data_IF_750098216592
#
_entry.id   IF_750098216592
#
_cell.length_a   1.000
_cell.length_b   1.000
_cell.length_c   1.000
_cell.angle_alpha   90.00
_cell.angle_beta   90.00
_cell.angle_gamma   90.00
#
_symmetry.space_group_name_H-M   'P 1'
#
loop_
_entity.id
_entity.type
_entity.pdbx_description
1 polymer ?
#
# COMPACT_ATOMS: atom_id res chain seq x y z
N UNK A 1 -8.28 27.09 3.98
CA UNK A 1 -7.94 28.01 3.34
C UNK A 1 -6.11 29.04 3.16
N UNK A 2 -5.32 28.65 4.47
CA UNK A 2 -3.96 28.74 4.75
C UNK A 2 -3.56 28.07 3.13
N UNK A 3 -3.61 27.05 3.98
CA UNK A 3 -3.40 25.19 3.27
C UNK A 3 -3.25 25.10 1.78
N UNK A 4 -4.77 25.46 1.59
CA UNK A 4 -5.91 25.88 -0.19
C UNK A 4 -4.78 26.87 -0.89
N UNK A 5 -4.80 28.27 -0.20
CA UNK A 5 -3.76 29.43 -1.00
C UNK A 5 -2.15 28.59 -1.72
N UNK A 6 -1.78 27.51 -0.66
CA UNK A 6 -0.34 26.87 -1.22
C UNK A 6 -0.31 25.87 -2.10
N UNK A 7 -1.31 25.36 -1.79
CA UNK A 7 -1.62 24.42 -2.70
C UNK A 7 -2.68 23.88 -3.63
N UNK A 8 -3.64 24.65 -3.89
CA UNK A 8 -4.81 24.74 -4.49
C UNK A 8 -5.66 23.63 -4.62
N UNK A 9 -5.93 23.10 -3.14
CA UNK A 9 -6.67 21.67 -3.04
C UNK A 9 -8.18 21.99 -4.10
N UNK A 10 -9.27 23.08 -3.08
CA UNK A 10 -9.83 23.43 -3.90
C UNK A 10 -10.30 23.26 -5.52
N UNK A 11 -9.45 23.61 -6.15
CA UNK A 11 -9.31 23.66 -7.53
C UNK A 11 -8.82 22.47 -7.88
N UNK A 12 -8.55 21.62 -7.34
CA UNK A 12 -8.42 20.08 -7.94
C UNK A 12 -9.40 19.36 -7.54
N UNK A 13 -9.95 19.74 -5.93
CA UNK A 13 -11.05 18.69 -6.06
C UNK A 13 -12.87 19.58 -6.89
N UNK A 14 -12.54 20.35 -7.37
CA UNK A 14 -13.51 21.25 -8.25
C UNK A 14 -13.19 21.12 -9.54
N UNK A 15 -12.11 20.34 -10.04
CA UNK A 15 -11.26 20.84 -10.84
C UNK A 15 -11.61 21.59 -12.14
N UNK A 16 -11.71 22.85 -11.44
CA UNK A 16 -11.92 24.37 -11.93
C UNK A 16 -11.40 25.16 -10.92
N UNK A 17 -11.64 26.62 -11.13
CA UNK A 17 -11.18 27.12 -9.91
C UNK A 17 -12.56 27.93 -9.13
N UNK A 18 -12.66 28.07 -7.75
CA UNK A 18 -13.97 28.48 -7.37
C UNK A 18 -14.84 29.73 -8.01
N UNK A 19 -16.23 29.47 -7.89
CA UNK A 19 -16.79 30.99 -8.74
C UNK A 19 -16.65 31.57 -7.90
N UNK A 20 -16.82 31.10 -6.34
CA UNK A 20 -17.01 32.68 -5.47
C UNK A 20 -17.00 32.02 -4.02
N UNK A 21 -17.04 32.50 -2.66
CA UNK A 21 -16.78 32.71 -1.27
C UNK A 21 -17.59 31.54 -1.37
N UNK A 22 -18.60 31.14 -1.43
CA UNK A 22 -20.07 30.76 -1.15
C UNK A 22 -19.84 28.81 -1.67
N UNK A 23 -19.12 29.12 -2.44
CA UNK A 23 -19.13 27.41 -3.49
C UNK A 23 -17.63 26.75 -2.40
N UNK A 24 -16.58 27.90 -2.05
CA UNK A 24 -15.32 27.41 -1.38
C UNK A 24 -15.88 27.11 0.15
N UNK A 25 -16.41 28.13 0.67
CA UNK A 25 -17.39 27.33 1.87
C UNK A 25 -17.98 26.55 1.78
N UNK A 26 -18.82 25.91 0.66
CA UNK A 26 -19.69 24.94 0.59
C UNK A 26 -18.52 23.32 0.39
N UNK A 27 -17.58 23.91 -0.57
CA UNK A 27 -16.90 22.54 -0.58
C UNK A 27 -16.32 22.45 0.70
N UNK A 28 -15.61 23.24 1.47
CA UNK A 28 -15.10 22.64 2.69
C UNK A 28 -16.20 22.33 3.71
N UNK A 29 -17.39 22.87 3.62
CA UNK A 29 -18.56 21.89 4.68
C UNK A 29 -18.77 20.81 4.43
N UNK A 30 -18.41 20.57 2.45
CA UNK A 30 -18.64 18.99 2.39
C UNK A 30 -17.11 18.22 2.68
N UNK A 31 -16.13 18.56 2.53
CA UNK A 31 -15.11 17.90 2.95
C UNK A 31 -15.02 17.56 4.30
N UNK A 32 -15.57 18.33 5.39
CA UNK A 32 -15.84 17.89 6.64
C UNK A 32 -16.70 17.14 6.98
N UNK A 33 -18.17 16.93 6.40
CA UNK A 33 -19.22 16.29 6.40
C UNK A 33 -18.60 14.88 5.94
N UNK A 34 -18.04 14.94 4.92
CA UNK A 34 -17.36 13.85 4.23
C UNK A 34 -16.16 13.10 4.89
N UNK A 35 -15.62 13.63 5.79
CA UNK A 35 -14.95 13.38 6.44
C UNK A 35 -15.05 12.86 8.28
N UNK A 36 -15.72 13.06 8.03
CA UNK A 36 -15.77 13.15 9.50
C UNK A 36 -17.69 12.16 9.74
N UNK A 37 -18.10 12.02 10.90
CA UNK A 37 -19.65 11.67 11.17
C UNK A 37 -20.43 12.00 11.37
N UNK A 38 -20.32 14.08 10.59
CA UNK A 38 -21.23 14.74 10.44
C UNK A 38 -21.67 14.58 8.84
N UNK A 39 -23.59 14.99 9.05
CA UNK A 39 -23.80 14.73 7.61
C UNK A 39 -24.18 16.04 7.22
N UNK A 40 -24.79 16.03 6.18
CA UNK A 40 -24.86 17.40 5.33
C UNK A 40 -25.57 18.42 6.04
N UNK A 41 -26.39 18.09 6.74
CA UNK A 41 -27.38 18.96 7.68
C UNK A 41 -26.87 19.35 8.65
N UNK A 42 -26.29 18.92 9.21
CA UNK A 42 -25.33 18.96 11.17
C UNK A 42 -23.91 20.23 10.14
N UNK A 43 -23.34 19.30 9.04
CA UNK A 43 -22.17 20.59 8.64
C UNK A 43 -22.97 21.60 8.10
N UNK A 44 -24.45 21.69 7.41
CA UNK A 44 -24.32 23.44 6.86
C UNK A 44 -25.54 23.94 8.56
N UNK A 45 -25.89 23.32 9.38
CA UNK A 45 -26.49 23.94 10.68
C UNK A 45 -25.34 24.57 11.66
N UNK A 46 -23.63 24.32 11.24
CA UNK A 46 -22.64 25.12 11.52
C UNK A 46 -22.39 26.37 11.15
N UNK A 47 -22.52 26.31 10.10
CA UNK A 47 -21.95 27.00 8.94
C UNK A 47 -23.15 28.45 8.21
N UNK A 48 -23.10 29.55 9.06
CA UNK A 48 -23.84 30.24 8.66
C UNK A 48 -24.31 30.38 7.19
N UNK A 49 -25.28 30.66 6.87
CA UNK A 49 -25.31 31.05 5.32
C UNK A 49 -25.33 29.88 4.19
N UNK A 50 -24.62 28.54 4.27
CA UNK A 50 -24.70 27.39 3.43
C UNK A 50 -25.71 26.94 3.71
N UNK A 51 -26.53 26.31 2.56
CA UNK A 51 -27.66 25.76 2.38
C UNK A 51 -27.08 24.13 2.06
N UNK A 52 -28.39 23.42 3.21
CA UNK A 52 -27.90 22.10 3.00
C UNK A 52 -27.82 21.21 1.44
N UNK A 53 -28.77 21.97 0.29
CA UNK A 53 -28.56 21.34 -0.90
C UNK A 53 -26.85 21.91 -1.59
N UNK A 54 -26.35 22.85 -1.24
CA UNK A 54 -25.02 23.15 -1.71
C UNK A 54 -24.44 22.42 -0.74
N UNK A 55 -23.94 21.91 0.26
CA UNK A 55 -23.19 21.09 0.89
C UNK A 55 -23.40 19.45 0.49
N UNK A 56 -24.81 19.13 0.11
CA UNK A 56 -24.65 17.64 -0.35
C UNK A 56 -23.99 17.72 -1.66
N UNK A 57 -24.30 18.58 -2.33
CA UNK A 57 -23.87 18.85 -3.88
C UNK A 57 -22.34 19.06 -4.07
N UNK A 58 -21.67 19.39 -2.73
CA UNK A 58 -19.97 19.38 -2.80
C UNK A 58 -19.93 17.44 -2.18
N UNK A 59 -20.40 17.38 -1.32
CA UNK A 59 -20.10 16.03 -1.06
C UNK A 59 -20.03 15.10 -1.69
N UNK A 60 -21.30 14.92 -2.87
CA UNK A 60 -21.27 14.37 -4.38
C UNK A 60 -20.18 14.40 -5.04
N UNK A 61 -19.34 15.69 -5.35
CA UNK A 61 -18.47 16.01 -6.12
C UNK A 61 -17.35 15.38 -5.80
N UNK A 62 -17.43 15.36 -4.25
CA UNK A 62 -16.14 14.90 -3.91
C UNK A 62 -15.87 13.26 -4.39
N UNK A 63 -17.05 12.39 -4.12
CA UNK A 63 -16.73 11.09 -4.89
C UNK A 63 -16.24 11.18 -5.98
N UNK A 64 -16.42 11.91 -6.67
CA UNK A 64 -16.04 11.45 -8.56
C UNK A 64 -14.45 11.18 -8.15
N UNK A 65 -13.82 10.01 -9.04
CA UNK A 65 -12.93 9.12 -9.12
C UNK A 65 -12.18 10.35 -9.17
N UNK A 66 -10.59 9.96 -8.45
CA UNK A 66 -9.32 10.07 -8.63
C UNK A 66 -9.13 11.86 -7.73
N UNK A 67 -10.37 12.64 -7.68
CA UNK A 67 -10.35 14.12 -7.25
C UNK A 67 -9.81 14.23 -5.67
N UNK A 68 -10.38 13.21 -4.54
CA UNK A 68 -9.61 12.73 -3.57
C UNK A 68 -8.03 13.11 -3.46
N UNK A 69 -7.76 11.85 -4.11
CA UNK A 69 -6.25 11.84 -4.48
C UNK A 69 -5.36 12.58 -4.92
N UNK A 70 -6.11 13.74 -6.69
CA UNK A 70 -5.02 14.37 -6.78
C UNK A 70 -5.26 15.41 -5.71
N UNK A 71 -6.02 16.09 -4.68
CA UNK A 71 -5.72 16.80 -3.87
C UNK A 71 -4.92 16.70 -3.09
N UNK A 72 -4.95 15.32 -2.23
CA UNK A 72 -4.17 14.34 -1.36
C UNK A 72 -2.63 14.85 -1.80
N UNK A 73 -2.39 14.56 -3.00
CA UNK A 73 -1.17 14.22 -4.03
C UNK A 73 -0.80 15.87 -3.62
N UNK A 74 -1.44 16.89 -4.06
CA UNK A 74 -1.38 18.42 -4.05
C UNK A 74 -0.84 18.82 -2.92
N UNK A 75 -1.25 18.17 -1.84
CA UNK A 75 -0.64 18.49 0.29
C UNK A 75 0.27 17.78 0.16
N UNK A 76 0.64 16.63 -0.18
CA UNK A 76 2.04 15.93 -0.08
C UNK A 76 3.17 16.58 -0.53
N UNK A 77 3.23 16.69 -2.30
CA UNK A 77 4.14 17.63 -2.81
C UNK A 77 4.28 19.31 -1.96
N UNK A 78 3.19 19.69 -1.48
CA UNK A 78 3.60 20.90 -0.76
C UNK A 78 4.29 20.55 0.76
N UNK A 79 3.90 19.60 1.34
CA UNK A 79 4.45 19.36 2.43
C UNK A 79 5.97 18.51 2.57
N UNK A 80 6.53 17.92 1.17
CA UNK A 80 7.85 17.45 1.01
C UNK A 80 8.97 18.82 0.06
N UNK A 81 8.49 19.74 -0.06
CA UNK A 81 8.84 21.28 -0.12
C UNK A 81 9.62 21.75 1.49
N UNK A 82 9.24 21.24 2.23
CA UNK A 82 9.73 21.59 3.74
C UNK A 82 11.14 20.88 4.22
N UNK A 83 12.09 21.47 4.78
CA UNK A 83 13.70 20.62 5.36
C UNK A 83 13.66 20.38 6.11
N UNK A 84 12.36 20.13 6.57
CA UNK A 84 12.06 19.70 8.24
C UNK A 84 11.63 18.04 7.81
N UNK A 85 11.03 18.33 6.64
CA UNK A 85 10.40 16.33 6.46
C UNK A 85 11.40 15.73 5.55
N UNK A 86 12.63 16.01 5.02
CA UNK A 86 14.06 15.59 5.06
C UNK A 86 14.94 14.90 6.25
N UNK A 87 14.46 15.30 7.34
CA UNK A 87 15.14 15.35 9.03
C UNK A 87 14.11 13.65 8.76
N UNK A 88 12.71 13.70 8.68
CA UNK A 88 11.96 12.62 9.72
C UNK A 88 12.17 11.36 8.21
N UNK A 89 12.34 11.08 6.84
CA UNK A 89 12.38 10.45 6.06
C UNK A 89 13.38 11.03 4.52
N UNK A 90 13.86 10.16 4.01
CA UNK A 90 14.58 10.09 2.30
C UNK A 90 13.73 10.23 1.71
N UNK A 91 12.76 9.72 2.10
CA UNK A 91 11.40 9.63 0.86
C UNK A 91 11.17 8.05 0.19
N UNK A 92 12.46 7.46 0.67
CA UNK A 92 12.48 6.65 -0.28
C UNK A 92 11.50 4.46 0.38
N UNK A 93 11.67 5.30 1.68
CA UNK A 93 10.68 3.92 2.44
C UNK A 93 9.21 4.72 2.95
N UNK A 94 8.69 3.56 3.15
CA UNK A 94 7.17 3.64 3.55
C UNK A 94 6.75 2.25 4.25
N UNK A 95 5.62 2.40 5.01
CA UNK A 95 4.91 1.58 5.73
C UNK A 95 3.59 1.40 4.99
N UNK A 96 2.92 -0.01 5.17
CA UNK A 96 1.34 -0.39 5.02
C UNK A 96 0.64 -0.78 6.10
N UNK A 97 -0.88 -0.82 6.06
CA UNK A 97 -1.43 -1.49 7.21
C UNK A 97 -2.62 -1.85 6.84
N UNK A 98 -3.66 -2.13 7.50
CA UNK A 98 -4.64 -2.63 7.09
C UNK A 98 -5.70 -2.31 8.09
N UNK A 99 -6.65 -1.24 8.16
CA UNK A 99 -7.78 -0.86 9.01
C UNK A 99 -9.21 -1.55 8.60
N UNK A 100 -10.23 -1.92 9.48
CA UNK A 100 -11.45 -2.35 9.25
C UNK A 100 -12.40 -1.06 10.00
N UNK A 101 -13.22 -0.48 8.79
CA UNK A 101 -14.15 0.30 8.81
C UNK A 101 -15.67 -0.15 8.66
N UNK A 102 -16.43 -0.19 10.34
CA UNK A 102 -17.72 -0.51 9.72
C UNK A 102 -18.68 0.11 8.32
N UNK A 103 -19.37 -1.06 8.05
CA UNK A 103 -19.77 -0.86 6.70
C UNK A 103 -21.53 -1.32 6.31
N UNK A 104 -21.90 -1.58 5.91
CA UNK A 104 -23.58 -1.77 5.58
C UNK A 104 -22.78 -3.16 4.49
N UNK A 105 -23.93 -3.94 4.86
CA UNK A 105 -23.90 -5.37 4.67
C UNK A 105 -23.96 -5.23 3.01
N UNK A 106 -24.46 -4.33 2.45
CA UNK A 106 -24.77 -3.82 0.96
C UNK A 106 -23.50 -3.57 -0.03
N UNK A 107 -22.81 -3.05 0.93
CA UNK A 107 -21.68 -3.11 0.50
C UNK A 107 -20.84 -4.00 -0.23
N UNK A 108 -20.43 -4.13 -1.70
CA UNK A 108 -19.88 -5.33 -2.21
C UNK A 108 -18.68 -6.13 -1.52
N UNK A 109 -17.99 -5.20 -1.01
CA UNK A 109 -16.49 -5.60 -0.49
C UNK A 109 -16.63 -6.52 0.90
N UNK A 110 -17.68 -5.44 1.96
CA UNK A 110 -17.77 -5.81 2.99
C UNK A 110 -18.32 -7.57 3.41
N UNK A 111 -17.46 -7.79 4.30
CA UNK A 111 -17.40 -9.04 5.10
C UNK A 111 -17.47 -8.98 6.58
N UNK A 112 -18.27 -9.76 7.52
CA UNK A 112 -17.92 -9.94 8.93
C UNK A 112 -16.81 -9.56 9.58
N UNK A 113 -16.11 -8.98 10.30
CA UNK A 113 -15.49 -8.49 11.13
C UNK A 113 -15.40 -9.77 11.96
N UNK A 114 -14.25 -10.61 12.03
CA UNK A 114 -14.63 -11.38 13.27
C UNK A 114 -14.25 -11.49 14.90
N UNK A 115 -14.04 -10.03 14.96
CA UNK A 115 -13.22 -9.67 16.07
C UNK A 115 -14.61 -8.91 16.77
N UNK A 116 -14.97 -7.84 15.58
CA UNK A 116 -16.17 -6.92 15.88
C UNK A 116 -17.75 -7.71 15.88
N UNK A 117 -17.83 -8.60 15.06
CA UNK A 117 -19.41 -9.30 14.69
C UNK A 117 -20.02 -8.52 13.91
N UNK A 118 -19.49 -7.02 13.01
CA UNK A 118 -20.29 -6.33 12.06
C UNK A 118 -19.86 -6.34 11.01
N UNK A 119 -20.55 -6.07 9.77
CA UNK A 119 -20.17 -6.17 8.67
C UNK A 119 -19.20 -4.72 8.86
N UNK A 120 -17.90 -5.16 8.08
CA UNK A 120 -16.84 -3.90 7.70
C UNK A 120 -16.00 -4.08 6.04
N UNK A 121 -15.59 -3.21 5.61
CA UNK A 121 -14.39 -3.17 4.69
C UNK A 121 -12.98 -3.11 5.10
N UNK A 122 -12.04 -3.23 4.69
CA UNK A 122 -10.88 -2.79 4.80
C UNK A 122 -10.26 -2.07 3.88
N UNK A 123 -9.26 -1.06 4.31
CA UNK A 123 -8.81 -0.15 3.99
C UNK A 123 -7.16 -0.25 4.09
N UNK A 124 -6.89 -0.70 2.69
CA UNK A 124 -5.11 -0.46 2.99
C UNK A 124 -4.43 0.37 2.45
N UNK A 125 -3.56 0.88 3.59
CA UNK A 125 -3.18 2.48 3.54
C UNK A 125 -1.69 1.77 3.58
N UNK A 126 -1.30 3.13 2.48
CA UNK A 126 0.43 3.40 2.73
C UNK A 126 1.04 4.49 3.03
N UNK A 127 1.96 5.01 4.46
CA UNK A 127 2.42 5.80 4.45
C UNK A 127 3.75 6.14 4.17
N UNK A 128 4.70 6.87 3.28
CA UNK A 128 5.71 7.51 3.58
C UNK A 128 6.20 7.71 5.03
N UNK A 129 7.82 7.26 5.49
CA UNK A 129 8.78 7.42 6.63
C UNK A 129 8.61 8.85 7.00
N UNK A 130 7.90 10.31 5.52
CA UNK A 130 7.51 11.12 5.96
C UNK A 130 6.09 11.69 6.54
N UNK A 131 5.31 10.68 7.14
CA UNK A 131 4.31 10.66 7.27
C UNK A 131 2.80 10.65 6.43
N UNK A 132 3.02 11.46 5.21
CA UNK A 132 1.78 11.86 4.55
C UNK A 132 1.46 10.66 3.78
N UNK A 133 -0.13 9.78 3.92
CA UNK A 133 -0.61 8.93 2.87
C UNK A 133 -0.54 9.03 1.60
N UNK A 134 0.22 7.95 1.09
CA UNK A 134 0.79 8.14 -0.57
C UNK A 134 -0.31 7.42 -1.27
N UNK A 135 -0.95 6.63 -0.74
CA UNK A 135 -1.93 5.65 -1.83
C UNK A 135 -2.69 4.69 -0.43
N UNK A 136 -4.28 4.60 -0.74
CA UNK A 136 -4.92 3.85 0.16
C UNK A 136 -5.99 3.06 -0.81
N UNK A 137 -6.50 2.09 -0.36
CA UNK A 137 -7.84 1.36 -1.24
C UNK A 137 -8.48 0.37 -0.56
N UNK A 138 -9.51 0.61 -1.11
CA UNK A 138 -10.88 -0.43 -0.52
C UNK A 138 -10.58 -1.69 -0.79
N UNK A 139 -10.14 -2.78 0.31
CA UNK A 139 -10.40 -4.26 0.14
C UNK A 139 -11.66 -5.06 0.75
N UNK A 140 -11.46 -6.36 0.61
CA UNK A 140 -12.31 -7.19 1.03
C UNK A 140 -11.87 -7.25 1.84
N UNK A 141 -12.75 -7.57 3.56
CA UNK A 141 -12.32 -7.90 4.56
C UNK A 141 -11.68 -9.38 4.44
N UNK A 142 -10.68 -9.45 5.10
CA UNK A 142 -10.28 -11.12 5.23
C UNK A 142 -9.58 -11.84 3.84
N UNK A 143 -8.86 -10.52 2.97
CA UNK A 143 -8.12 -10.64 1.97
C UNK A 143 -7.14 -10.94 2.00
N UNK A 144 -5.61 -11.25 1.52
CA UNK A 144 -4.73 -11.31 1.59
C UNK A 144 -4.12 -10.21 1.33
N UNK A 145 -3.33 -9.82 2.44
CA UNK A 145 -2.75 -8.56 2.00
C UNK A 145 -1.41 -7.87 1.27
N UNK A 146 -0.99 -8.99 1.34
CA UNK A 146 0.29 -8.92 -0.12
C UNK A 146 0.04 -8.51 -1.46
N UNK A 147 -0.96 -8.87 -1.77
CA UNK A 147 -1.40 -7.70 -3.19
C UNK A 147 -1.97 -6.14 -2.67
N UNK A 148 -2.57 -5.80 -2.18
CA UNK A 148 -2.57 -4.10 -2.37
C UNK A 148 -1.21 -3.78 -1.65
N UNK A 149 -0.75 -4.79 -0.86
CA UNK A 149 0.65 -4.19 -0.39
C UNK A 149 1.46 -4.02 -1.47
N UNK A 150 1.72 -4.81 -2.48
CA UNK A 150 2.92 -4.61 -3.41
C UNK A 150 2.31 -3.76 -4.31
N UNK A 151 0.91 -3.48 -4.77
CA UNK A 151 -0.10 -2.71 -5.58
C UNK A 151 0.08 -1.28 -5.16
N UNK A 152 0.13 -1.34 -4.05
CA UNK A 152 0.11 0.69 -3.41
C UNK A 152 1.63 1.42 -3.87
N UNK A 153 2.29 0.21 -3.63
CA UNK A 153 3.63 1.17 -4.16
C UNK A 153 4.51 1.01 -5.36
N UNK A 154 3.53 0.10 -6.43
CA UNK A 154 4.05 -0.10 -7.60
C UNK A 154 3.00 1.29 -8.21
N UNK A 155 2.03 1.60 -8.11
CA UNK A 155 1.01 2.49 -8.72
C UNK A 155 1.47 4.07 -7.66
N UNK A 156 2.05 3.86 -6.91
CA UNK A 156 3.24 5.33 -6.48
C UNK A 156 4.09 5.63 -7.48
N UNK A 157 5.00 4.67 -7.03
CA UNK A 157 6.00 4.79 -7.98
C UNK A 157 5.99 4.92 -9.70
N UNK A 158 5.15 4.70 -10.26
CA UNK A 158 4.51 4.34 -11.05
C UNK A 158 3.86 5.96 -12.11
N UNK A 159 3.43 6.59 -11.02
CA UNK A 159 2.75 8.01 -11.45
C UNK A 159 3.88 9.27 -11.87
N UNK A 160 4.83 8.92 -11.82
CA UNK A 160 5.75 9.92 -12.21
C UNK A 160 7.28 9.76 -11.79
N UNK A 161 7.76 9.91 -13.09
CA UNK A 161 9.46 9.66 -13.37
C UNK A 161 10.30 10.03 -12.27
N UNK A 162 9.60 11.82 -12.12
CA UNK A 162 10.85 12.69 -11.31
C UNK A 162 10.29 12.45 -9.77
N UNK A 163 9.60 11.56 -9.41
CA UNK A 163 9.11 11.27 -7.97
C UNK A 163 10.28 10.77 -7.32
N UNK A 164 10.50 10.82 -5.76
CA UNK A 164 11.11 10.09 -5.44
C UNK A 164 10.84 8.53 -5.39
N UNK A 165 11.04 7.88 -5.75
CA UNK A 165 11.01 6.31 -5.69
C UNK A 165 10.86 5.37 -4.53
N UNK A 166 9.70 4.57 -3.79
CA UNK A 166 9.64 3.85 -2.43
C UNK A 166 10.55 3.13 -2.78
N UNK A 167 12.07 2.68 -2.43
CA UNK A 167 12.60 1.46 -2.03
C UNK A 167 12.55 0.20 -1.31
N UNK A 168 12.20 0.34 -0.12
CA UNK A 168 11.44 -0.42 0.75
C UNK A 168 10.09 -0.19 1.51
N UNK A 169 9.03 -1.20 1.46
CA UNK A 169 7.80 -1.31 2.33
C UNK A 169 8.11 -2.15 3.61
N UNK A 170 7.95 -1.72 4.27
CA UNK A 170 7.44 -1.94 5.74
C UNK A 170 6.27 -2.47 5.62
N UNK A 171 5.67 -3.68 6.36
CA UNK A 171 4.56 -4.58 6.47
C UNK A 171 4.34 -5.13 7.89
N UNK A 172 2.98 -5.31 8.33
CA UNK A 172 2.86 -6.52 8.97
C UNK A 172 3.10 -8.02 8.53
N UNK A 173 3.18 -9.27 9.67
CA UNK A 173 2.91 -10.35 9.58
C UNK A 173 2.28 -11.28 8.38
N UNK A 174 0.65 -9.98 7.93
CA UNK A 174 -0.25 -10.49 6.90
C UNK A 174 -0.23 -10.16 5.51
N UNK A 175 0.99 -8.45 5.88
CA UNK A 175 1.21 -7.91 4.43
C UNK A 175 2.08 -8.91 3.36
N UNK A 176 2.41 -9.43 3.77
CA UNK A 176 3.63 -10.64 3.11
C UNK A 176 3.13 -11.80 2.55
N UNK A 177 3.65 -12.25 1.05
CA UNK A 177 4.20 -13.74 0.92
C UNK A 177 5.37 -14.10 0.42
N UNK A 178 5.42 -14.97 -0.29
CA UNK A 178 7.20 -15.16 -0.69
C UNK A 178 6.37 -14.89 -2.27
N UNK A 179 5.49 -15.07 -2.68
CA UNK A 179 5.39 -14.68 -4.15
C UNK A 179 5.05 -12.94 -3.85
N UNK A 180 4.61 -12.52 -3.15
CA UNK A 180 4.49 -10.58 -3.11
C UNK A 180 5.93 -10.45 -2.62
N UNK A 181 7.10 -11.14 -1.92
CA UNK A 181 8.48 -10.59 -1.98
C UNK A 181 9.09 -10.53 -3.19
N UNK A 182 8.38 -11.75 -4.01
CA UNK A 182 9.30 -11.84 -5.00
C UNK A 182 8.90 -10.79 -6.31
N UNK A 183 7.82 -10.66 -6.15
CA UNK A 183 6.70 -9.24 -7.00
C UNK A 183 7.44 -8.02 -6.56
N UNK A 184 7.44 -7.95 -5.49
CA UNK A 184 7.90 -6.32 -5.60
C UNK A 184 9.55 -6.17 -5.29
N UNK A 185 10.27 -7.21 -5.16
CA UNK A 185 11.86 -7.45 -5.67
C UNK A 185 11.75 -7.03 -6.92
N UNK A 186 11.41 -7.44 -8.13
CA UNK A 186 11.23 -7.47 -9.26
C UNK A 186 10.55 -6.21 -9.94
N UNK A 187 9.81 -5.86 -8.76
CA UNK A 187 9.45 -3.88 -9.30
C UNK A 187 10.33 -3.28 -9.00
N UNK A 188 11.42 -3.75 -7.98
CA UNK A 188 12.71 -2.88 -7.83
C UNK A 188 12.52 -2.54 -6.62
N UNK A 189 11.52 -2.81 -5.85
CA UNK A 189 11.29 -2.31 -4.06
C UNK A 189 11.56 -3.85 -3.33
N UNK A 190 12.06 -3.36 -1.93
CA UNK A 190 11.70 -4.41 -0.93
C UNK A 190 10.70 -4.26 0.02
N UNK A 191 10.18 -5.79 -0.04
CA UNK A 191 8.92 -6.07 1.02
C UNK A 191 9.58 -6.59 2.24
N UNK A 192 9.87 -5.73 3.03
CA UNK A 192 9.82 -6.15 4.47
C UNK A 192 9.22 -6.32 5.73
N UNK A 193 8.72 -7.81 5.79
CA UNK A 193 7.59 -7.87 6.75
C UNK A 193 8.11 -8.35 8.36
N UNK A 194 7.06 -7.38 9.80
CA UNK A 194 7.48 -7.45 10.86
C UNK A 194 6.81 -9.11 10.53
N UNK A 195 7.96 -10.29 11.09
CA UNK A 195 7.46 -11.38 11.45
C UNK A 195 6.94 -11.60 12.79
N UNK A 196 6.46 -12.22 13.25
CA UNK A 196 5.99 -12.64 14.14
C UNK A 196 6.66 -14.35 14.11
N UNK A 197 7.30 -14.66 15.50
CA UNK A 197 7.54 -15.77 16.37
C UNK A 197 9.08 -16.32 15.85
N UNK A 198 10.03 -15.59 15.74
CA UNK A 198 11.13 -15.05 15.64
C UNK A 198 11.92 -16.37 15.51
N UNK A 199 11.84 -16.78 16.46
CA UNK A 199 13.18 -17.83 17.21
C UNK A 199 12.31 -19.59 16.27
N UNK A 200 11.37 -19.23 16.02
CA UNK A 200 10.63 -20.25 14.79
C UNK A 200 11.34 -20.50 13.57
N UNK A 201 11.42 -19.48 13.20
CA UNK A 201 11.54 -18.96 11.81
C UNK A 201 12.91 -19.72 11.25
N UNK A 202 12.61 -20.16 10.59
CA UNK A 202 14.23 -21.00 9.48
C UNK A 202 14.51 -19.98 8.43
N UNK A 203 15.85 -20.35 8.26
CA UNK A 203 16.82 -19.56 6.98
C UNK A 203 16.55 -20.92 5.85
N UNK A 204 16.19 -20.33 5.06
CA UNK A 204 15.83 -21.36 3.73
C UNK A 204 17.16 -21.24 2.93
N UNK A 205 18.50 -22.41 2.47
CA UNK A 205 19.12 -22.12 1.89
C UNK A 205 18.87 -22.72 0.21
N UNK A 206 19.85 -22.36 -1.11
CA UNK A 206 20.05 -23.26 -1.94
C UNK A 206 20.55 -24.28 -1.57
N UNK A 207 20.26 -25.69 -2.06
CA UNK A 207 20.41 -26.85 -1.99
C UNK A 207 22.08 -27.26 -2.29
N UNK A 208 22.69 -26.10 -2.93
CA UNK A 208 24.13 -25.62 -3.55
C UNK A 208 24.93 -25.62 -2.64
N UNK A 209 24.35 -25.26 -1.46
CA UNK A 209 25.08 -24.43 -0.63
C UNK A 209 25.37 -25.08 0.95
N UNK A 210 26.87 -25.20 0.85
CA UNK A 210 27.23 -25.73 2.48
C UNK A 210 26.87 -24.59 3.34
N UNK A 211 26.49 -24.89 4.29
CA UNK A 211 26.05 -24.20 5.53
C UNK A 211 26.87 -24.67 6.55
N UNK A 212 27.53 -23.78 7.38
CA UNK A 212 28.40 -24.16 8.48
C UNK A 212 27.52 -24.75 9.65
N UNK A 213 28.23 -25.67 10.52
CA UNK A 213 27.88 -26.92 11.69
C UNK A 213 27.22 -25.51 12.46
N UNK A 214 27.28 -24.15 12.80
CA UNK A 214 26.46 -23.67 13.68
C UNK A 214 25.21 -23.12 12.83
N UNK A 215 25.18 -22.78 12.07
CA UNK A 215 23.82 -22.88 11.08
C UNK A 215 22.60 -23.81 11.01
N UNK A 216 23.69 -25.30 11.21
CA UNK A 216 22.37 -26.03 10.69
C UNK A 216 21.03 -26.89 11.58
N UNK A 217 20.97 -25.98 12.58
CA UNK A 217 19.65 -26.08 13.24
C UNK A 217 18.94 -25.16 12.98
N UNK A 218 18.94 -24.26 12.07
CA UNK A 218 18.46 -22.64 11.46
C UNK A 218 17.91 -22.49 10.15
N UNK A 219 19.11 -23.25 9.46
CA UNK A 219 18.90 -23.03 8.13
C UNK A 219 18.90 -24.82 7.28
N UNK A 220 17.77 -24.46 6.21
CA UNK A 220 17.40 -25.47 5.51
C UNK A 220 17.75 -25.66 4.67
N UNK A 221 18.26 -26.74 3.62
CA UNK A 221 18.22 -26.78 2.08
C UNK A 221 17.45 -27.11 1.73
N UNK A 222 16.24 -26.40 0.99
CA UNK A 222 14.73 -26.12 0.56
C UNK A 222 14.98 -25.40 -0.24
N UNK A 223 15.92 -24.77 -0.86
CA UNK A 223 15.41 -23.86 -1.75
C UNK A 223 15.76 -24.26 -3.60
N UNK A 224 14.87 -24.76 -4.28
CA UNK A 224 14.77 -25.27 -5.66
C UNK A 224 15.35 -24.19 -6.55
N UNK A 225 16.83 -24.38 -7.04
CA UNK A 225 17.49 -23.42 -8.16
C UNK A 225 16.53 -23.39 -9.63
N UNK A 226 16.21 -24.62 -9.81
CA UNK A 226 15.98 -25.62 -10.98
C UNK A 226 14.63 -24.99 -11.26
N UNK A 227 13.24 -25.17 -9.99
CA UNK A 227 12.57 -24.47 -10.61
C UNK A 227 12.51 -22.59 -10.97
N UNK A 228 12.97 -22.01 -9.64
CA UNK A 228 13.50 -20.69 -10.02
C UNK A 228 14.05 -20.45 -12.04
N UNK A 229 15.01 -21.45 -12.29
CA UNK A 229 15.51 -21.20 -13.63
C UNK A 229 14.30 -21.70 -14.55
N UNK A 230 13.64 -22.73 -14.35
CA UNK A 230 12.95 -23.06 -15.41
C UNK A 230 11.32 -21.75 -15.56
N UNK A 231 11.00 -21.23 -14.50
CA UNK A 231 9.57 -20.28 -14.17
C UNK A 231 10.65 -18.82 -14.48
N UNK A 232 11.94 -18.69 -14.57
CA UNK A 232 12.10 -16.76 -14.97
C UNK A 232 12.14 -16.08 -15.92
N UNK A 233 12.11 -16.85 -17.22
CA UNK A 233 11.24 -16.16 -18.17
C UNK A 233 10.03 -15.57 -18.70
N UNK A 234 9.15 -16.49 -18.43
CA UNK A 234 7.53 -16.25 -18.07
C UNK A 234 7.04 -15.45 -16.62
N UNK A 235 8.15 -15.56 -15.55
CA UNK A 235 8.02 -14.40 -14.48
C UNK A 235 8.09 -13.07 -14.80
N UNK A 236 9.43 -12.87 -15.69
CA UNK A 236 9.99 -11.84 -15.92
C UNK A 236 8.93 -11.11 -17.24
N UNK A 237 8.23 -12.02 -17.95
CA UNK A 237 7.06 -11.36 -19.36
C UNK A 237 5.67 -10.56 -18.11
N UNK A 238 5.67 -11.07 -17.21
CA UNK A 238 4.54 -11.12 -16.17
C UNK A 238 4.91 -9.54 -15.13
N UNK A 239 5.93 -9.59 -15.18
CA UNK A 239 6.61 -8.55 -14.07
C UNK A 239 6.53 -7.47 -15.60
N UNK A 240 7.04 -7.73 -16.92
CA UNK A 240 6.75 -6.68 -17.53
C UNK A 240 5.45 -5.98 -17.58
N UNK A 241 4.45 -6.94 -18.02
CA UNK A 241 3.05 -6.74 -17.86
C UNK A 241 2.35 -6.19 -17.01
N UNK A 242 3.23 -6.17 -15.58
CA UNK A 242 2.39 -5.33 -14.85
C UNK A 242 3.17 -4.11 -14.84
N UNK A 243 4.58 -3.65 -15.44
CA UNK A 243 5.22 -2.88 -15.62
C UNK A 243 4.49 -1.56 -16.68
N UNK A 244 3.97 -2.13 -17.58
CA UNK A 244 3.56 -2.07 -18.95
C UNK A 244 1.75 -1.61 -18.59
N UNK A 245 1.33 -2.13 -17.13
CA UNK A 245 -0.20 -1.41 -16.80
C UNK A 245 -1.23 -2.64 -17.56
N UNK A 246 -0.65 -3.66 -18.31
CA UNK A 246 -1.66 -4.87 -18.90
C UNK A 246 -2.13 -5.80 -18.34
N UNK A 247 -1.32 -5.58 -16.80
CA UNK A 247 -1.90 -7.08 -15.39
C UNK A 247 -1.92 -5.77 -14.14
N UNK A 248 -2.48 -6.24 -13.75
CA UNK A 248 -2.48 -5.67 -12.04
C UNK A 248 -1.51 -6.75 -11.50
N UNK A 249 -1.07 -5.67 -10.29
CA UNK A 249 -0.13 -6.63 -9.32
C UNK A 249 -1.38 -7.43 -8.24
N UNK A 250 -2.85 -7.09 -7.83
CA UNK A 250 -3.09 -7.48 -7.20
C UNK A 250 -4.15 -9.19 -8.28
N UNK A 251 -4.58 -8.98 -9.69
CA UNK A 251 -4.93 -10.10 -10.01
C UNK A 251 -3.70 -10.95 -10.65
N UNK A 252 -2.39 -10.81 -10.60
CA UNK A 252 -1.37 -11.59 -10.96
C UNK A 252 -0.98 -12.64 -9.97
N UNK A 253 -0.94 -11.85 -8.49
CA UNK A 253 -0.68 -12.26 -6.95
C UNK A 253 -2.03 -13.49 -7.16
N UNK A 254 -3.35 -13.02 -7.19
CA UNK A 254 -4.19 -13.80 -7.08
C UNK A 254 -4.29 -14.86 -7.91
N UNK A 255 -4.32 -14.73 -9.13
CA UNK A 255 -3.89 -15.89 -10.25
C UNK A 255 -2.62 -16.87 -9.66
N UNK A 256 -1.33 -16.20 -9.33
CA UNK A 256 -0.46 -17.27 -8.85
C UNK A 256 -0.35 -17.97 -7.88
N UNK A 257 -1.20 -17.46 -6.73
CA UNK A 257 -1.25 -17.86 -5.28
C UNK A 257 -2.35 -19.01 -5.28
N UNK A 258 -3.65 -18.82 -6.42
CA UNK A 258 -4.51 -20.15 -6.21
C UNK A 258 -4.14 -21.00 -7.49
N UNK A 259 -3.03 -20.75 -8.78
CA UNK A 259 -2.67 -22.14 -9.46
C UNK A 259 -1.89 -22.87 -8.54
N UNK A 260 -2.14 -24.02 -9.80
CA UNK A 260 -1.92 -25.68 -9.81
C UNK A 260 0.09 -25.77 -9.43
N UNK A 261 -0.04 -26.79 -8.23
CA UNK A 261 1.44 -26.93 -8.13
C UNK A 261 2.41 -26.72 -9.01
N UNK A 262 2.37 -27.12 -10.00
CA UNK A 262 2.92 -27.26 -11.17
C UNK A 262 3.14 -26.02 -12.39
N UNK A 263 2.23 -24.99 -11.81
CA UNK A 263 2.58 -24.21 -12.60
C UNK A 263 4.27 -23.37 -11.98
N UNK A 264 4.75 -23.16 -13.38
CA UNK A 264 6.44 -22.48 -13.36
C UNK A 264 6.63 -21.29 -12.60
N UNK A 265 5.64 -20.23 -13.07
CA UNK A 265 6.01 -18.80 -12.30
C UNK A 265 5.28 -19.34 -10.79
N UNK A 266 4.36 -19.87 -10.34
CA UNK A 266 4.02 -20.11 -9.17
C UNK A 266 5.45 -20.35 -8.37
N UNK A 267 6.17 -21.71 -9.01
CA UNK A 267 7.18 -22.42 -8.47
C UNK A 267 7.93 -21.13 -8.27
N UNK A 268 8.21 -20.65 -9.46
CA UNK A 268 9.62 -19.70 -9.51
C UNK A 268 9.58 -18.57 -8.31
N UNK A 269 8.51 -17.70 -8.18
CA UNK A 269 7.43 -17.28 -7.27
C UNK A 269 7.77 -17.28 -5.89
N UNK A 270 7.61 -18.75 -5.39
CA UNK A 270 7.18 -19.36 -4.14
C UNK A 270 8.91 -19.62 -3.60
N UNK A 271 9.66 -19.98 -4.72
CA UNK A 271 11.22 -20.28 -4.46
C UNK A 271 11.97 -18.93 -4.51
N UNK A 272 12.08 -17.90 -5.18
CA UNK A 272 12.69 -16.35 -4.91
C UNK A 272 12.73 -15.96 -3.87
N UNK A 273 10.73 -15.59 -3.62
CA UNK A 273 10.80 -15.32 -2.49
C UNK A 273 10.98 -15.66 -1.27
N UNK A 274 10.78 -17.64 -1.09
CA UNK A 274 11.72 -18.33 0.16
C UNK A 274 13.35 -17.46 -0.01
N UNK A 275 14.18 -17.31 -0.83
CA UNK A 275 15.45 -16.88 -0.79
C UNK A 275 15.65 -15.20 -0.50
N UNK A 276 14.75 -14.22 -1.02
CA UNK A 276 14.44 -13.26 -0.30
C UNK A 276 14.23 -13.27 1.14
N UNK A 277 13.71 -13.71 1.90
CA UNK A 277 12.75 -13.61 2.76
C UNK A 277 13.99 -14.45 4.20
N UNK A 278 15.21 -14.98 3.03
CA UNK A 278 16.01 -16.07 4.01
C UNK A 278 17.22 -14.77 3.93
N UNK A 279 17.64 -13.59 3.17
CA UNK A 279 18.34 -12.49 2.89
C UNK A 279 17.55 -11.83 4.13
N UNK A 280 16.14 -11.42 3.91
CA UNK A 280 15.99 -10.52 4.58
C UNK A 280 16.05 -10.93 6.24
N UNK A 281 16.02 -11.99 6.66
CA UNK A 281 16.18 -12.76 7.94
C UNK A 281 17.70 -12.59 8.46
N UNK A 282 18.47 -12.63 7.50
CA UNK A 282 20.03 -12.05 7.52
C UNK A 282 20.22 -11.18 8.09
N UNK A 283 19.80 -10.25 7.23
CA UNK A 283 20.06 -8.77 7.17
C UNK A 283 19.43 -8.40 8.56
N UNK A 284 18.02 -8.57 8.98
CA UNK A 284 17.21 -8.43 10.19
C UNK A 284 18.47 -8.59 11.51
N UNK A 285 18.87 -9.64 11.58
CA UNK A 285 19.95 -10.31 12.50
C UNK A 285 21.43 -9.99 13.01
N UNK A 286 21.79 -9.26 11.67
CA UNK A 286 23.02 -8.88 11.86
C UNK A 286 23.37 -7.24 11.48
N UNK A 287 21.93 -6.95 10.66
CA UNK A 287 22.54 -5.42 10.51
C UNK A 287 21.52 -4.51 11.86
N UNK A 288 21.99 -3.78 12.74
CA UNK A 288 20.71 -3.21 14.22
C UNK A 288 20.46 -2.08 13.21
N UNK A 289 21.11 -1.42 12.05
CA UNK A 289 20.12 -0.25 11.66
C UNK A 289 19.12 -0.49 11.09
N UNK A 290 19.66 -1.50 10.13
CA UNK A 290 18.50 -1.78 8.89
C UNK A 290 17.16 -2.25 9.99
N UNK A 291 17.42 -3.07 10.98
CA UNK A 291 16.74 -3.75 11.75
C UNK A 291 15.65 -2.37 12.78
N UNK A 292 16.50 -1.45 13.04
CA UNK A 292 16.12 -0.07 13.93
C UNK A 292 15.17 1.13 12.51
N UNK A 293 15.60 0.72 11.23
CA UNK A 293 14.79 1.44 10.26
C UNK A 293 13.30 0.51 9.95
N UNK A 294 13.06 -0.28 10.29
CA UNK A 294 12.02 -1.05 10.28
C UNK A 294 11.01 -1.48 10.89
N UNK A 295 11.19 -1.32 12.36
CA UNK A 295 10.66 -1.01 13.42
C UNK A 295 10.18 0.67 14.00
#
# INVERSE_FOLDING_TARGET
LEIDSRTQISTMLLGRQPEDAEELIALYAGLLAHGTEIDAKAAAAMIPGVPISRVSAAMRMLEAPGRLRSANDSVVAFQQRFPIVKLWSDGKKASSDMMALDATRHLSIARTDPRRKTAAAGIYTHILGSYPVIFDQPIVLLTRQDAPAVHGIEAYNSTSEDRIKVDLLAVDTHGYTYSGMSVAKLLKFDLCPQLAGLPDRKIWTPRSINVSEALERVAIPAITEKAIREGWDQTMRLIASIKSGRVSVAWALARHGSAAAGDDVRRCLDQYGRLLRSVFLCDFFTNDVFRREIH
#
